data_IF_240464251976
#
_entry.id   IF_240464251976
#
_cell.length_a   1.000
_cell.length_b   1.000
_cell.length_c   1.000
_cell.angle_alpha   90.00
_cell.angle_beta   90.00
_cell.angle_gamma   90.00
#
_symmetry.space_group_name_H-M   'P 1'
#
loop_
_entity.id
_entity.type
_entity.pdbx_description
1 polymer ?
#
# COMPACT_ATOMS: atom_id res chain seq x y z
N UNK A 1 8.28 -25.90 -52.98
CA UNK A 1 6.65 -25.52 -52.32
C UNK A 1 6.33 -24.06 -52.84
N UNK A 2 5.28 -23.63 -54.43
CA UNK A 2 4.71 -23.35 -54.62
C UNK A 2 4.21 -22.00 -54.06
N UNK A 3 4.34 -20.55 -55.02
CA UNK A 3 4.09 -19.11 -54.31
C UNK A 3 2.70 -19.16 -53.78
N UNK A 4 1.78 -20.16 -54.78
CA UNK A 4 0.43 -20.28 -54.25
C UNK A 4 0.28 -21.10 -52.88
N UNK A 5 1.10 -21.67 -52.34
CA UNK A 5 0.96 -22.67 -51.27
C UNK A 5 1.41 -22.05 -50.12
N UNK A 6 2.46 -21.10 -50.03
CA UNK A 6 2.69 -19.49 -49.66
C UNK A 6 1.43 -19.21 -49.03
N UNK A 7 0.75 -18.64 -50.37
CA UNK A 7 0.06 -17.23 -50.03
C UNK A 7 -1.60 -18.07 -49.21
N UNK A 8 -1.56 -19.48 -49.65
CA UNK A 8 -2.76 -20.44 -48.78
C UNK A 8 -2.61 -20.26 -47.06
N UNK A 9 -0.97 -20.34 -47.11
CA UNK A 9 -0.68 -20.87 -45.18
C UNK A 9 -0.67 -19.72 -45.08
N UNK A 10 -0.31 -18.37 -45.52
CA UNK A 10 -0.16 -16.57 -44.93
C UNK A 10 -1.96 -16.39 -44.74
N UNK A 11 -2.37 -16.99 -45.79
CA UNK A 11 -3.96 -16.51 -45.24
C UNK A 11 -4.87 -17.29 -44.23
N UNK A 12 -4.32 -18.79 -43.92
CA UNK A 12 -4.75 -19.67 -43.00
C UNK A 12 -4.36 -19.41 -41.55
N UNK A 13 -2.95 -18.90 -41.68
CA UNK A 13 -2.60 -18.35 -40.67
C UNK A 13 -3.07 -17.38 -40.06
N UNK A 14 -3.74 -16.40 -40.89
CA UNK A 14 -4.11 -15.19 -40.33
C UNK A 14 -5.69 -14.83 -40.07
N UNK A 15 -6.22 -16.29 -40.43
CA UNK A 15 -7.18 -16.67 -39.91
C UNK A 15 -7.38 -16.86 -38.85
N UNK A 16 -6.27 -17.94 -38.37
CA UNK A 16 -5.76 -18.00 -36.83
C UNK A 16 -5.90 -17.49 -35.81
N UNK A 17 -5.40 -16.39 -36.24
CA UNK A 17 -5.00 -15.10 -35.36
C UNK A 17 -6.24 -14.50 -34.81
N UNK A 18 -7.01 -15.63 -34.09
CA UNK A 18 -8.27 -14.09 -32.79
C UNK A 18 -7.43 -13.25 -32.47
N UNK A 19 -7.77 -12.18 -32.51
CA UNK A 19 -7.44 -10.97 -31.69
C UNK A 19 -7.87 -11.07 -30.27
N UNK A 20 -7.04 -12.37 -29.55
CA UNK A 20 -7.23 -11.54 -28.12
C UNK A 20 -7.14 -10.43 -27.74
N UNK A 21 -8.07 -10.16 -26.91
CA UNK A 21 -7.74 -8.96 -25.99
C UNK A 21 -6.51 -8.90 -24.84
N UNK A 22 -5.90 -7.97 -25.07
CA UNK A 22 -4.65 -7.82 -24.16
C UNK A 22 -5.32 -7.92 -22.75
N UNK A 23 -6.66 -7.91 -22.02
CA UNK A 23 -6.63 -8.58 -21.00
C UNK A 23 -6.84 -10.02 -20.89
N UNK A 24 -7.17 -10.89 -22.06
CA UNK A 24 -7.48 -12.36 -22.21
C UNK A 24 -6.12 -12.80 -22.03
N UNK A 25 -4.74 -11.88 -23.39
CA UNK A 25 -3.21 -12.17 -22.70
C UNK A 25 -2.66 -12.52 -21.22
N UNK A 26 -3.39 -11.25 -20.37
CA UNK A 26 -2.91 -10.99 -19.76
C UNK A 26 -3.11 -11.82 -18.13
N UNK A 27 -4.36 -12.35 -18.76
CA UNK A 27 -4.96 -13.51 -17.82
C UNK A 27 -4.75 -14.90 -17.55
N UNK A 28 -4.45 -15.56 -19.13
CA UNK A 28 -3.52 -16.39 -19.52
C UNK A 28 -2.33 -16.19 -18.91
N UNK A 29 -1.45 -15.34 -18.95
CA UNK A 29 0.18 -15.21 -18.66
C UNK A 29 0.33 -15.58 -17.08
N UNK A 30 -1.28 -14.91 -16.48
CA UNK A 30 -1.25 -14.99 -14.99
C UNK A 30 -1.16 -16.40 -14.58
N UNK A 31 -2.35 -17.51 -15.51
CA UNK A 31 -2.40 -18.68 -14.87
C UNK A 31 -1.28 -19.33 -14.85
N UNK A 32 -0.64 -19.10 -16.16
CA UNK A 32 1.40 -19.63 -16.14
C UNK A 32 1.76 -19.09 -14.66
N UNK A 33 1.63 -18.04 -14.39
CA UNK A 33 2.44 -17.56 -13.30
C UNK A 33 1.95 -18.13 -12.08
N UNK A 34 0.69 -18.30 -11.68
CA UNK A 34 0.28 -19.08 -10.39
C UNK A 34 0.52 -20.38 -10.70
N UNK A 35 -0.08 -21.08 -11.50
CA UNK A 35 0.82 -22.32 -11.91
C UNK A 35 2.41 -22.59 -12.22
N UNK A 36 3.13 -21.85 -11.88
CA UNK A 36 4.45 -22.28 -11.31
C UNK A 36 4.86 -21.61 -10.39
N UNK A 37 3.95 -21.38 -9.16
CA UNK A 37 4.13 -21.32 -7.88
C UNK A 37 3.48 -22.15 -7.13
N UNK A 38 2.90 -22.84 -7.74
CA UNK A 38 2.69 -24.36 -6.68
C UNK A 38 2.85 -25.54 -7.02
N UNK A 39 4.15 -25.39 -7.85
CA UNK A 39 5.47 -26.78 -8.32
C UNK A 39 6.62 -26.03 -7.70
N UNK A 40 6.92 -25.88 -7.15
CA UNK A 40 8.28 -24.80 -6.64
C UNK A 40 8.38 -25.67 -4.80
N UNK A 41 8.53 -26.77 -4.60
CA UNK A 41 8.75 -27.03 -3.09
C UNK A 41 10.39 -27.25 -3.01
N UNK A 42 10.70 -26.00 -3.32
CA UNK A 42 12.39 -25.60 -2.29
C UNK A 42 12.46 -24.12 -3.12
N UNK A 43 12.51 -23.54 -2.00
CA UNK A 43 13.54 -22.17 -1.30
C UNK A 43 14.30 -21.73 -2.91
N UNK A 44 13.68 -20.88 -3.77
CA UNK A 44 14.21 -19.91 -4.63
C UNK A 44 13.20 -18.92 -5.39
N UNK A 45 12.66 -17.74 -4.37
CA UNK A 45 12.18 -17.19 -5.87
C UNK A 45 10.55 -16.89 -6.36
N UNK A 46 10.30 -17.37 -5.23
CA UNK A 46 8.50 -17.23 -5.03
C UNK A 46 8.84 -15.61 -4.79
N UNK A 47 8.00 -15.05 -5.83
CA UNK A 47 7.83 -13.48 -5.28
C UNK A 47 6.29 -13.23 -4.36
N UNK A 48 7.16 -12.33 -3.61
CA UNK A 48 6.61 -12.58 -2.08
C UNK A 48 5.56 -11.77 -2.77
N UNK A 49 4.25 -12.15 -2.66
CA UNK A 49 2.76 -11.88 -3.09
C UNK A 49 2.35 -11.41 -1.82
N UNK A 50 2.89 -10.93 -1.01
CA UNK A 50 2.45 -9.38 0.44
C UNK A 50 3.06 -8.50 0.12
N UNK A 51 3.14 -7.45 0.96
CA UNK A 51 3.74 -6.06 1.45
C UNK A 51 5.36 -6.09 1.81
N UNK A 52 5.78 -7.79 2.07
CA UNK A 52 7.39 -8.30 2.58
C UNK A 52 7.61 -7.36 3.78
N UNK A 53 6.87 -7.42 4.79
CA UNK A 53 6.76 -6.89 5.95
C UNK A 53 5.93 -8.07 6.88
N UNK A 54 6.82 -8.80 7.65
CA UNK A 54 6.48 -10.08 7.25
C UNK A 54 5.31 -10.20 8.68
N UNK A 55 4.78 -8.97 9.97
CA UNK A 55 4.06 -8.67 10.62
C UNK A 55 2.42 -8.26 10.12
N UNK A 56 2.77 -7.31 9.17
CA UNK A 56 1.63 -7.23 7.84
C UNK A 56 1.15 -8.34 7.41
N UNK A 57 2.09 -8.98 6.41
CA UNK A 57 1.46 -10.42 5.66
C UNK A 57 0.96 -11.17 6.44
N UNK A 58 1.03 -11.44 7.94
CA UNK A 58 0.21 -11.97 8.79
C UNK A 58 -1.10 -11.87 8.93
N UNK A 59 -1.04 -10.78 9.07
CA UNK A 59 -2.47 -9.95 9.27
C UNK A 59 -3.19 -9.67 7.98
N UNK A 60 -2.77 -10.05 6.75
CA UNK A 60 -3.49 -10.09 5.36
C UNK A 60 -3.54 -10.86 5.19
N UNK A 61 -4.79 -11.94 5.81
CA UNK A 61 -4.68 -13.24 5.12
C UNK A 61 -5.77 -13.54 4.23
N UNK A 62 -5.63 -13.58 3.16
CA UNK A 62 -6.60 -14.15 1.91
C UNK A 62 -5.26 -13.90 0.37
N UNK A 63 -6.55 -14.26 -0.80
CA UNK A 63 -5.39 -14.11 -2.03
C UNK A 63 -4.90 -12.97 -1.96
N UNK A 64 -4.02 -13.17 -3.00
CA UNK A 64 -3.57 -11.73 -3.47
C UNK A 64 -4.32 -11.75 -5.05
N UNK A 65 -4.42 -10.43 -5.19
CA UNK A 65 -4.29 -8.98 -4.85
C UNK A 65 -5.24 -8.73 -3.59
N UNK A 66 -5.11 -8.26 -2.41
CA UNK A 66 -5.74 -8.17 -1.69
C UNK A 66 -5.88 -6.48 -1.05
N UNK A 67 -6.89 -6.17 -0.68
CA UNK A 67 -7.78 -4.73 -0.43
C UNK A 67 -7.24 -5.12 1.09
N UNK A 68 -6.39 -4.02 1.69
CA UNK A 68 -6.18 -3.25 3.36
C UNK A 68 -7.11 -1.84 3.30
N UNK A 69 -7.91 -1.82 4.42
CA UNK A 69 -8.54 -0.10 5.04
C UNK A 69 -7.86 0.06 6.20
N UNK A 70 -6.90 0.44 6.11
CA UNK A 70 -5.85 1.22 7.19
C UNK A 70 -7.12 2.43 7.90
N UNK A 71 -7.81 1.97 9.25
CA UNK A 71 -8.64 3.17 10.41
C UNK A 71 -8.23 3.34 11.35
N UNK A 72 -7.69 4.63 11.66
CA UNK A 72 -7.40 5.20 12.72
C UNK A 72 -8.22 6.48 13.54
N UNK A 73 -8.22 6.06 14.98
CA UNK A 73 -9.43 6.89 15.40
C UNK A 73 -8.95 8.28 15.11
N UNK A 74 -10.31 9.22 15.54
CA UNK A 74 -10.88 10.33 15.02
C UNK A 74 -9.25 11.23 15.58
N UNK A 75 -9.52 12.48 15.10
CA UNK A 75 -7.91 13.18 15.28
C UNK A 75 -8.12 14.11 17.00
N UNK A 76 -9.76 14.09 17.34
CA UNK A 76 -9.69 14.85 18.96
C UNK A 76 -9.35 13.67 19.72
N UNK A 77 -9.12 12.20 19.81
CA UNK A 77 -8.93 11.34 20.45
C UNK A 77 -7.24 11.28 20.90
N UNK A 78 -6.33 11.78 19.77
CA UNK A 78 -4.55 11.82 20.44
C UNK A 78 -4.19 13.06 19.17
N UNK A 79 -3.71 14.34 19.49
CA UNK A 79 -3.34 15.12 18.93
C UNK A 79 -1.86 14.84 18.10
N UNK A 80 -2.06 13.68 18.15
CA UNK A 80 -0.18 13.28 17.50
C UNK A 80 -0.87 12.31 16.20
N UNK A 81 0.09 12.15 15.14
CA UNK A 81 -0.19 10.93 13.94
C UNK A 81 -0.81 9.49 14.27
N UNK A 82 -1.22 9.18 14.07
CA UNK A 82 -1.85 7.31 14.07
C UNK A 82 -0.98 6.02 13.63
N UNK A 83 -0.05 6.73 12.61
CA UNK A 83 0.68 6.08 12.51
C UNK A 83 1.08 5.34 10.80
N UNK A 84 -0.77 5.96 10.28
CA UNK A 84 -0.76 5.44 9.09
C UNK A 84 -0.16 5.90 8.01
N UNK A 85 0.38 6.91 7.56
CA UNK A 85 1.12 7.49 6.91
C UNK A 85 2.59 6.84 6.95
N UNK A 86 3.31 6.68 8.17
CA UNK A 86 4.44 6.17 8.38
C UNK A 86 4.19 4.22 8.21
N UNK A 87 3.28 3.62 8.38
CA UNK A 87 3.69 2.74 7.86
C UNK A 87 3.16 2.35 6.16
N UNK A 88 2.86 3.72 5.46
CA UNK A 88 2.84 3.50 3.89
C UNK A 88 3.77 3.90 3.70
N UNK A 89 4.87 4.48 4.44
CA UNK A 89 6.31 4.92 3.82
C UNK A 89 6.73 3.99 3.79
N UNK A 90 6.88 2.68 5.13
CA UNK A 90 7.35 1.26 4.85
C UNK A 90 6.91 0.53 4.00
N UNK A 91 5.86 0.56 3.59
CA UNK A 91 4.96 -0.70 2.35
C UNK A 91 5.61 0.16 1.07
N UNK A 92 5.86 1.36 1.05
CA UNK A 92 6.04 1.99 -0.30
C UNK A 92 7.95 1.64 -0.63
N UNK A 93 8.36 1.96 0.21
CA UNK A 93 9.90 1.83 0.46
C UNK A 93 10.14 0.14 -0.16
N UNK A 94 9.73 -0.60 0.79
CA UNK A 94 9.76 -2.17 0.66
C UNK A 94 8.92 -2.55 -0.68
N UNK A 95 8.06 -1.74 -1.13
CA UNK A 95 7.93 -2.54 -2.82
C UNK A 95 8.64 -1.29 -3.49
N UNK A 96 9.38 -0.42 -3.92
CA UNK A 96 10.15 0.10 -4.86
C UNK A 96 11.54 -0.38 -4.84
N UNK A 97 12.42 -1.22 -3.80
CA UNK A 97 13.59 -1.47 -3.08
C UNK A 97 13.74 -2.43 -4.24
N UNK A 98 14.43 -2.66 -4.90
CA UNK A 98 14.83 -3.94 -5.59
C UNK A 98 15.57 -4.97 -4.49
N UNK A 99 15.46 -6.28 -5.30
CA UNK A 99 15.55 -7.47 -3.98
C UNK A 99 16.83 -7.18 -3.45
N UNK A 100 18.15 -7.16 -4.46
CA UNK A 100 19.35 -7.26 -4.69
C UNK A 100 20.14 -6.01 -4.34
N UNK A 101 20.77 -5.51 -3.18
CA UNK A 101 22.06 -4.77 -3.45
C UNK A 101 23.74 -5.21 -3.77
N UNK A 102 23.83 -4.59 -4.51
CA UNK A 102 25.06 -5.27 -5.53
C UNK A 102 25.25 -6.59 -5.42
N UNK A 103 24.59 -7.30 -6.23
CA UNK A 103 24.97 -8.60 -6.52
C UNK A 103 24.62 -9.59 -5.96
N UNK A 104 24.86 -9.48 -4.59
CA UNK A 104 25.02 -10.46 -3.31
C UNK A 104 24.10 -9.91 -2.26
N UNK A 105 23.66 -8.76 -1.56
CA UNK A 105 23.24 -8.35 -0.16
C UNK A 105 21.56 -8.23 -0.60
N UNK A 106 21.04 -9.32 0.06
CA UNK A 106 19.27 -9.31 -0.02
C UNK A 106 18.98 -8.29 0.85
N UNK A 107 18.08 -7.00 0.09
CA UNK A 107 17.24 -6.26 0.45
C UNK A 107 15.90 -6.70 1.10
N UNK A 108 15.57 -7.65 0.07
CA UNK A 108 13.73 -8.27 0.08
C UNK A 108 12.93 -7.17 -0.19
N UNK A 109 13.82 -6.02 -1.32
CA UNK A 109 12.75 -5.11 -2.12
C UNK A 109 12.03 -6.01 -2.84
N UNK A 110 10.91 -5.21 -3.61
CA UNK A 110 10.31 -5.87 -4.20
C UNK A 110 10.56 -5.53 -6.28
N UNK A 111 10.97 -4.47 -6.69
CA UNK A 111 11.40 -3.67 -7.78
C UNK A 111 9.96 -3.33 -8.22
N UNK A 112 9.08 -2.78 -7.88
CA UNK A 112 7.92 -2.63 -8.28
C UNK A 112 7.83 -0.96 -7.90
N UNK A 113 6.54 -0.85 -8.70
CA UNK A 113 5.93 0.92 -8.64
C UNK A 113 4.65 0.78 -7.92
N UNK A 114 4.28 1.77 -7.33
CA UNK A 114 3.16 2.18 -6.24
C UNK A 114 2.98 3.30 -6.88
N UNK A 115 1.69 3.10 -7.18
CA UNK A 115 0.70 4.55 -7.64
C UNK A 115 0.02 5.33 -5.83
N UNK A 116 -0.19 6.39 -5.99
CA UNK A 116 0.07 7.03 -4.78
C UNK A 116 -1.47 8.42 -4.92
N UNK A 117 -2.70 8.64 -4.51
CA UNK A 117 -3.61 9.01 -4.75
C UNK A 117 -3.85 9.76 -3.38
N UNK A 118 -2.90 11.40 -3.56
CA UNK A 118 -3.22 12.18 -2.22
C UNK A 118 -3.88 13.47 -2.46
N UNK A 119 -4.90 13.28 -1.75
CA UNK A 119 -5.88 15.03 -2.21
C UNK A 119 -5.32 15.82 -1.03
N UNK A 120 -4.49 15.62 -0.36
CA UNK A 120 -4.01 17.38 1.02
C UNK A 120 -2.93 17.18 0.75
N UNK A 121 -1.99 16.76 -0.23
CA UNK A 121 -0.66 17.26 -0.64
C UNK A 121 0.35 17.11 0.94
N UNK A 122 0.41 15.91 1.97
CA UNK A 122 0.88 15.22 2.92
C UNK A 122 2.04 14.52 2.75
N UNK A 123 2.00 13.92 1.16
CA UNK A 123 3.29 13.20 1.32
C UNK A 123 4.39 13.56 1.03
N UNK A 124 5.65 13.23 1.56
CA UNK A 124 6.61 13.74 1.66
C UNK A 124 8.32 12.80 0.96
N UNK A 125 7.81 12.93 -0.16
CA UNK A 125 9.32 12.60 -1.02
C UNK A 125 10.48 12.60 -0.46
N UNK A 126 11.44 13.33 0.27
CA UNK A 126 12.00 13.42 1.69
C UNK A 126 11.84 12.72 2.53
N UNK A 127 10.68 12.77 3.41
CA UNK A 127 10.64 11.47 4.28
C UNK A 127 10.77 9.94 3.94
N UNK A 128 9.93 9.73 2.79
CA UNK A 128 10.21 8.44 2.04
C UNK A 128 11.68 7.76 1.97
N UNK A 129 12.48 8.78 0.91
CA UNK A 129 13.61 9.01 1.16
C UNK A 129 14.41 8.57 2.39
N UNK A 130 14.06 9.63 3.57
CA UNK A 130 14.84 8.59 4.96
C UNK A 130 14.33 7.85 5.49
N UNK A 131 13.39 7.01 4.96
CA UNK A 131 12.92 5.79 5.36
C UNK A 131 13.71 4.91 4.41
N UNK A 132 13.44 4.46 3.33
CA UNK A 132 13.76 3.89 2.82
C UNK A 132 15.63 4.04 2.62
N UNK A 133 16.03 4.89 3.01
CA UNK A 133 17.62 5.43 3.33
C UNK A 133 17.98 4.14 4.43
N UNK A 134 17.15 4.60 5.55
CA UNK A 134 17.23 3.99 7.22
C UNK A 134 17.15 2.41 6.93
N UNK A 135 16.24 1.73 5.81
CA UNK A 135 15.99 0.42 5.56
C UNK A 135 17.09 0.06 4.82
N UNK A 136 17.70 0.62 4.16
CA UNK A 136 18.98 0.41 3.53
C UNK A 136 20.14 -0.04 4.47
N UNK A 137 20.48 1.12 5.23
CA UNK A 137 21.14 0.94 6.48
C UNK A 137 20.98 -0.18 6.82
N UNK A 138 19.79 -0.51 7.59
CA UNK A 138 19.38 -1.51 8.36
C UNK A 138 19.87 -2.48 7.92
N UNK A 139 19.41 -3.00 6.75
CA UNK A 139 19.89 -4.00 5.65
C UNK A 139 21.27 -4.35 6.15
N UNK A 140 21.86 -3.13 5.60
CA UNK A 140 23.28 -3.30 4.98
C UNK A 140 24.19 -3.68 6.33
N UNK A 141 23.78 -3.43 7.58
CA UNK A 141 24.61 -3.51 8.51
C UNK A 141 24.12 -4.64 9.23
N UNK A 142 22.95 -5.36 9.31
CA UNK A 142 22.46 -6.60 9.52
C UNK A 142 23.76 -8.04 8.47
N UNK A 143 23.62 -7.64 7.38
CA UNK A 143 24.43 -8.50 6.56
C UNK A 143 25.68 -7.94 6.97
N UNK A 144 26.25 -7.16 8.14
CA UNK A 144 27.99 -7.30 7.86
C UNK A 144 28.77 -5.85 7.06
N UNK A 145 27.79 -4.79 6.15
CA UNK A 145 28.72 -4.85 5.60
C UNK A 145 29.02 -3.26 6.00
N UNK A 146 30.06 -2.94 6.11
CA UNK A 146 30.72 -1.26 6.72
C UNK A 146 30.04 -0.25 5.44
N UNK A 147 29.69 0.53 5.72
CA UNK A 147 29.07 1.77 4.72
C UNK A 147 30.53 2.70 4.55
N UNK A 148 31.22 2.47 3.52
CA UNK A 148 32.13 3.12 2.90
C UNK A 148 32.25 4.34 1.83
N UNK A 149 32.71 5.09 1.56
CA UNK A 149 32.27 6.40 0.70
C UNK A 149 31.51 5.14 -0.84
N UNK A 150 31.99 4.52 -1.35
CA UNK A 150 31.76 3.78 -2.52
C UNK A 150 29.91 3.30 -2.70
N UNK A 151 29.97 2.46 -1.41
CA UNK A 151 28.86 2.13 -0.55
C UNK A 151 27.55 3.12 -0.73
N UNK A 152 28.17 4.40 0.18
CA UNK A 152 27.30 5.85 0.03
C UNK A 152 26.88 6.17 -0.94
N UNK A 153 27.31 6.33 -2.57
CA UNK A 153 27.71 6.25 -3.44
C UNK A 153 26.34 5.12 -4.29
N UNK A 154 26.57 3.95 -4.29
CA UNK A 154 25.60 3.30 -4.51
C UNK A 154 24.57 3.29 -4.22
N UNK A 155 24.51 3.76 -2.80
CA UNK A 155 22.96 3.73 -1.86
C UNK A 155 22.11 4.69 -2.40
N UNK A 156 22.95 6.27 -2.91
CA UNK A 156 22.49 7.04 -3.28
C UNK A 156 21.78 7.08 -4.66
N UNK A 157 22.55 6.08 -5.36
CA UNK A 157 21.72 5.67 -6.80
C UNK A 157 20.85 4.48 -6.56
N UNK A 158 20.82 3.65 -5.73
CA UNK A 158 19.41 2.88 -5.79
C UNK A 158 18.36 3.87 -5.18
N UNK A 159 18.76 4.47 -4.07
CA UNK A 159 17.74 5.28 -3.57
C UNK A 159 16.95 6.27 -4.66
N UNK A 160 17.92 6.95 -5.51
CA UNK A 160 17.26 7.47 -6.69
C UNK A 160 16.79 6.60 -7.88
N UNK A 161 17.06 5.65 -8.10
CA UNK A 161 16.32 4.93 -9.09
C UNK A 161 15.50 4.07 -8.41
N UNK A 162 14.93 4.19 -7.07
CA UNK A 162 13.80 3.25 -6.53
C UNK A 162 13.00 4.48 -6.53
N UNK A 163 13.45 5.47 -6.38
CA UNK A 163 11.97 6.99 -5.97
C UNK A 163 11.55 7.21 -6.80
N UNK A 164 11.78 6.67 -8.50
CA UNK A 164 11.42 7.14 -9.48
C UNK A 164 10.13 6.13 -10.31
N UNK A 165 9.95 5.24 -9.18
CA UNK A 165 8.82 4.11 -9.28
C UNK A 165 7.83 4.74 -8.53
N UNK A 166 7.63 5.32 -8.03
CA UNK A 166 6.24 6.53 -7.21
C UNK A 166 5.48 7.12 -7.91
N UNK A 167 4.16 7.21 -8.20
CA UNK A 167 3.76 7.89 -9.00
C UNK A 167 2.69 7.91 -8.27
N UNK A 168 2.91 9.77 -7.90
CA UNK A 168 2.02 10.77 -7.31
C UNK A 168 1.06 11.48 -7.76
N UNK A 169 -0.37 10.90 -7.56
CA UNK A 169 -1.38 11.61 -8.00
C UNK A 169 -2.13 12.97 -7.11
N UNK A 170 -2.36 13.78 -7.50
CA UNK A 170 -3.26 15.05 -5.88
C UNK A 170 -4.76 15.46 -6.73
N UNK A 171 -5.65 14.21 -6.97
CA UNK A 171 -7.13 14.43 -7.24
C UNK A 171 -7.48 15.36 -6.32
N UNK A 172 -8.33 16.98 -6.24
CA UNK A 172 -8.71 18.06 -5.64
C UNK A 172 -9.95 17.51 -4.78
N UNK A 173 -10.58 16.64 -5.66
CA UNK A 173 -12.12 16.72 -5.65
C UNK A 173 -12.64 15.00 -6.50
N UNK A 174 -13.77 14.87 -5.96
CA UNK A 174 -14.47 13.44 -5.78
C UNK A 174 -14.45 13.30 -7.36
N UNK A 175 -14.69 14.16 -8.12
CA UNK A 175 -14.70 13.96 -9.73
C UNK A 175 -13.05 13.58 -10.40
N UNK A 176 -12.16 14.60 -9.87
CA UNK A 176 -10.81 14.68 -10.16
C UNK A 176 -10.51 13.12 -9.92
N UNK A 177 -10.50 12.35 -8.78
CA UNK A 177 -10.46 11.14 -8.72
C UNK A 177 -10.72 10.14 -9.57
N UNK A 178 -12.17 10.39 -9.59
CA UNK A 178 -12.38 9.18 -10.25
C UNK A 178 -12.29 9.51 -11.90
N UNK A 179 -11.57 10.20 -12.51
CA UNK A 179 -11.12 10.47 -13.56
C UNK A 179 -9.91 9.77 -13.79
N UNK A 180 -9.29 10.41 -12.62
CA UNK A 180 -7.67 9.71 -12.39
C UNK A 180 -7.65 8.26 -12.75
N UNK A 181 -8.56 7.66 -11.62
CA UNK A 181 -8.21 6.25 -11.46
C UNK A 181 -8.79 5.50 -12.54
N UNK A 182 -9.75 6.20 -13.96
CA UNK A 182 -9.82 5.69 -14.92
C UNK A 182 -9.48 5.89 -16.19
N UNK A 183 -8.23 7.27 -15.41
CA UNK A 183 -6.85 7.23 -16.72
C UNK A 183 -5.86 6.23 -16.25
N UNK A 184 -5.55 6.09 -15.06
CA UNK A 184 -4.87 5.11 -14.65
C UNK A 184 -3.77 3.87 -15.91
N UNK A 185 -4.92 3.15 -16.49
CA UNK A 185 -4.41 2.46 -17.07
C UNK A 185 -3.42 3.20 -18.80
N UNK A 186 -4.31 4.53 -19.23
CA UNK A 186 -3.37 4.99 -20.59
C UNK A 186 -2.46 5.57 -19.97
N UNK A 187 -2.24 5.88 -18.38
CA UNK A 187 -0.84 6.49 -17.99
C UNK A 187 0.54 5.28 -18.00
N UNK A 188 -0.11 3.89 -17.56
CA UNK A 188 0.60 3.30 -17.02
C UNK A 188 1.25 2.46 -18.23
N UNK A 189 0.26 2.02 -19.04
CA UNK A 189 0.62 2.01 -20.19
C UNK A 189 1.31 2.64 -21.20
N UNK A 190 1.49 3.78 -21.11
CA UNK A 190 2.39 4.35 -22.41
C UNK A 190 3.55 4.36 -22.52
N UNK A 191 4.27 3.80 -23.45
CA UNK A 191 5.65 3.17 -23.63
C UNK A 191 6.55 4.32 -23.92
N UNK A 192 5.95 5.74 -24.69
CA UNK A 192 6.80 7.16 -24.42
C UNK A 192 7.33 7.80 -23.43
N UNK A 193 6.28 7.47 -22.10
CA UNK A 193 6.51 8.33 -20.72
C UNK A 193 7.05 7.84 -19.66
N UNK A 194 7.56 5.97 -19.55
CA UNK A 194 7.70 6.03 -18.07
C UNK A 194 8.40 4.79 -18.05
N UNK A 195 9.72 5.06 -17.16
CA UNK A 195 10.42 4.36 -16.62
C UNK A 195 10.11 3.28 -15.75
N UNK A 196 9.02 3.19 -15.47
CA UNK A 196 8.38 2.06 -14.92
C UNK A 196 7.63 0.84 -15.28
N UNK A 197 7.91 0.88 -16.68
CA UNK A 197 6.56 -0.01 -17.58
C UNK A 197 6.84 -1.59 -17.24
N UNK A 198 8.68 -1.86 -17.21
CA UNK A 198 9.20 -2.86 -16.96
C UNK A 198 8.90 -3.52 -15.33
N UNK A 199 7.97 -2.92 -15.01
CA UNK A 199 8.02 -3.25 -13.21
C UNK A 199 6.20 -3.31 -12.85
N UNK A 200 6.27 -4.60 -12.38
CA UNK A 200 4.67 -4.51 -11.57
C UNK A 200 3.95 -3.93 -10.75
N UNK A 201 2.84 -3.26 -11.18
CA UNK A 201 2.24 -2.56 -10.01
C UNK A 201 2.28 -3.42 -8.75
N UNK A 202 2.93 -2.46 -7.36
CA UNK A 202 2.45 -3.37 -6.65
C UNK A 202 1.46 -2.88 -5.57
N UNK A 203 1.04 -1.85 -5.55
CA UNK A 203 0.05 -1.04 -4.66
C UNK A 203 -0.56 0.30 -5.26
N UNK A 204 -2.31 0.48 -5.32
CA UNK A 204 -2.39 1.93 -5.40
C UNK A 204 -3.19 1.86 -3.64
N UNK A 205 -2.42 2.90 -3.71
CA UNK A 205 -2.68 3.84 -2.43
C UNK A 205 -3.75 5.20 -2.68
N UNK A 206 -4.44 5.32 -2.03
CA UNK A 206 -5.30 6.24 -1.48
C UNK A 206 -5.20 6.85 -0.15
N UNK A 207 -4.75 7.99 0.26
CA UNK A 207 -4.52 8.87 1.69
C UNK A 207 -4.89 10.05 1.26
N UNK A 208 -6.15 10.07 1.90
CA UNK A 208 -7.02 10.08 2.89
C UNK A 208 -8.74 9.78 1.89
N UNK A 209 -9.74 9.44 2.18
CA UNK A 209 -10.68 8.82 1.42
C UNK A 209 -11.57 9.77 2.50
N UNK A 210 -11.43 9.84 3.30
CA UNK A 210 -12.39 10.91 4.38
C UNK A 210 -12.38 12.40 3.76
N UNK A 211 -11.07 12.78 3.06
CA UNK A 211 -10.91 14.15 2.45
C UNK A 211 -12.32 14.52 1.81
N UNK A 212 -12.93 13.54 1.03
CA UNK A 212 -13.99 13.76 -0.51
C UNK A 212 -15.48 14.00 0.78
N UNK A 213 -15.98 13.23 1.73
CA UNK A 213 -16.74 12.32 2.20
C UNK A 213 -17.61 14.21 2.44
N UNK A 214 -17.29 14.91 2.87
CA UNK A 214 -18.10 16.34 3.18
C UNK A 214 -18.47 16.72 1.56
N UNK A 215 -17.68 16.37 0.45
CA UNK A 215 -17.73 17.28 -0.76
C UNK A 215 -19.10 16.21 -1.64
N UNK A 216 -19.07 15.34 -1.25
CA UNK A 216 -19.49 14.00 -1.83
C UNK A 216 -21.47 14.20 -0.88
N UNK A 217 -21.35 14.64 0.22
CA UNK A 217 -22.48 14.89 1.37
C UNK A 217 -23.01 16.06 0.44
N UNK A 218 -22.34 17.29 -0.06
CA UNK A 218 -23.17 18.71 -0.46
C UNK A 218 -23.56 18.42 -1.75
N UNK A 219 -22.79 18.16 -2.74
CA UNK A 219 -22.96 17.98 -3.80
C UNK A 219 -24.43 17.08 -3.89
N UNK A 220 -24.65 16.38 -2.97
CA UNK A 220 -26.07 15.63 -2.99
C UNK A 220 -27.40 16.38 -2.58
N UNK A 221 -26.88 17.52 -1.85
CA UNK A 221 -27.98 18.28 -1.23
C UNK A 221 -28.65 19.37 -2.00
N UNK A 222 -28.07 19.61 -3.47
CA UNK A 222 -28.24 20.63 -4.38
C UNK A 222 -28.93 19.57 -5.34
N UNK A 223 -29.25 18.47 -5.07
CA UNK A 223 -30.43 17.70 -5.98
C UNK A 223 -31.61 17.15 -5.27
N UNK A 224 -33.20 18.60 -5.69
CA UNK A 224 -34.09 18.06 -4.93
C UNK A 224 -34.69 17.09 -5.22
N UNK A 225 -35.38 16.21 -4.38
CA UNK A 225 -36.74 15.26 -4.86
C UNK A 225 -36.64 14.31 -5.65
N UNK A 226 -36.01 13.29 -5.29
CA UNK A 226 -36.32 11.67 -5.65
C UNK A 226 -35.57 11.21 -4.56
N UNK A 227 -36.24 9.74 -4.41
CA UNK A 227 -35.89 8.76 -3.49
C UNK A 227 -34.32 8.41 -3.51
N UNK A 228 -33.66 9.21 -3.05
CA UNK A 228 -31.91 9.00 -3.59
C UNK A 228 -31.54 8.41 -2.68
N UNK A 229 -30.67 6.86 -2.60
CA UNK A 229 -29.66 6.08 -2.00
C UNK A 229 -28.85 6.88 -1.74
N UNK A 230 -28.16 6.65 -0.19
CA UNK A 230 -27.59 7.23 0.80
C UNK A 230 -26.36 7.96 -0.13
N UNK A 231 -26.15 9.51 -0.41
CA UNK A 231 -24.52 9.76 -1.62
C UNK A 231 -23.66 8.79 -1.29
N UNK A 232 -23.23 8.96 0.24
CA UNK A 232 -21.95 8.21 0.53
C UNK A 232 -21.96 6.61 0.11
N UNK A 233 -23.32 5.88 -0.26
CA UNK A 233 -23.08 4.40 -0.18
C UNK A 233 -23.04 4.48 -2.19
N UNK A 234 -23.72 5.34 -2.83
CA UNK A 234 -23.41 5.46 -4.58
C UNK A 234 -22.00 5.90 -4.57
N UNK A 235 -21.40 6.73 -3.83
CA UNK A 235 -20.01 7.12 -4.53
C UNK A 235 -18.95 6.17 -3.97
N UNK A 236 -19.46 5.20 -2.67
CA UNK A 236 -18.50 4.10 -2.45
C UNK A 236 -18.78 2.94 -3.63
N UNK A 237 -19.77 2.65 -3.77
CA UNK A 237 -20.00 1.45 -4.92
C UNK A 237 -19.29 1.61 -6.08
N UNK A 238 -19.04 3.23 -6.60
CA UNK A 238 -18.80 3.65 -7.35
C UNK A 238 -17.07 3.59 -7.47
N UNK A 239 -16.26 3.30 -6.27
CA UNK A 239 -14.73 3.90 -5.95
C UNK A 239 -14.42 2.72 -5.94
N UNK A 240 -15.34 1.93 -4.80
CA UNK A 240 -14.75 0.16 -4.92
C UNK A 240 -14.87 -0.48 -6.33
N UNK A 241 -15.60 -0.49 -6.85
CA UNK A 241 -15.74 -0.67 -8.10
C UNK A 241 -14.58 -0.70 -9.51
N UNK A 242 -14.38 0.51 -9.20
CA UNK A 242 -13.19 0.80 -10.20
C UNK A 242 -11.88 0.72 -9.57
N UNK A 243 -11.53 0.69 -7.97
CA UNK A 243 -10.10 -0.01 -7.06
C UNK A 243 -10.38 -1.50 -7.91
N UNK A 244 -11.41 -2.26 -7.51
CA UNK A 244 -11.66 -3.44 -7.66
C UNK A 244 -11.13 -3.86 -9.14
N UNK A 245 -11.99 -3.02 -10.16
CA UNK A 245 -11.15 -3.20 -11.78
C UNK A 245 -9.69 -3.03 -11.63
N UNK A 246 -9.76 -1.88 -10.98
CA UNK A 246 -7.97 -1.74 -11.16
C UNK A 246 -7.14 -2.79 -10.89
N UNK A 247 -7.22 -2.95 -9.61
CA UNK A 247 -6.48 -4.31 -8.88
C UNK A 247 -6.20 -5.43 -9.08
N UNK A 248 -7.67 -6.19 -9.97
CA UNK A 248 -7.58 -7.20 -10.95
C UNK A 248 -7.14 -6.60 -12.21
N UNK A 249 -6.65 -5.88 -12.97
CA UNK A 249 -6.35 -5.59 -14.06
C UNK A 249 -4.86 -5.33 -13.88
N UNK A 250 -4.58 -4.78 -12.95
CA UNK A 250 -2.82 -4.74 -12.85
C UNK A 250 -2.26 -5.96 -11.54
N UNK A 251 -2.93 -6.74 -11.27
CA UNK A 251 -2.86 -7.85 -9.83
C UNK A 251 -2.01 -7.11 -8.40
N UNK A 252 -2.66 -6.36 -8.40
CA UNK A 252 -1.66 -4.83 -7.57
C UNK A 252 -2.39 -4.94 -6.32
N UNK A 253 -2.22 -4.30 -5.15
CA UNK A 253 -2.95 -4.68 -4.00
C UNK A 253 -3.72 -2.90 -3.82
N UNK A 254 -4.63 -3.11 -3.12
CA UNK A 254 -5.48 -1.55 -3.05
C UNK A 254 -5.34 -1.21 -1.30
N UNK A 255 -5.30 -0.26 -1.21
CA UNK A 255 -4.68 0.77 0.30
C UNK A 255 -5.49 1.75 0.50
N UNK A 256 -6.50 1.74 1.31
CA UNK A 256 -7.24 3.43 2.01
C UNK A 256 -6.59 3.03 3.26
N UNK A 257 -6.71 4.32 3.33
CA UNK A 257 -6.75 5.29 4.39
C UNK A 257 -8.04 5.84 4.96
N UNK A 258 -8.15 6.11 5.94
CA UNK A 258 -9.30 6.58 6.42
C UNK A 258 -9.40 6.79 8.45
N UNK A 259 -9.97 7.76 8.68
CA UNK A 259 -10.84 7.79 10.18
C UNK A 259 -11.89 7.45 10.51
N UNK A 260 -11.77 6.91 11.53
CA UNK A 260 -13.30 6.62 12.36
C UNK A 260 -14.11 7.85 12.69
N UNK A 261 -15.06 7.59 12.49
CA UNK A 261 -16.16 8.50 13.57
C UNK A 261 -16.34 7.71 14.94
N UNK A 262 -16.01 7.14 15.33
CA UNK A 262 -15.98 6.95 16.47
C UNK A 262 -14.73 6.14 17.09
N UNK A 263 -14.04 6.56 17.92
CA UNK A 263 -12.45 5.75 18.68
C UNK A 263 -12.54 4.34 18.22
N UNK A 264 -13.63 3.69 19.32
CA UNK A 264 -13.64 2.14 18.79
C UNK A 264 -14.35 1.43 18.03
N UNK A 265 -15.00 1.77 16.99
CA UNK A 265 -15.80 0.98 16.16
C UNK A 265 -14.60 0.73 14.92
N UNK A 266 -13.49 1.44 15.11
CA UNK A 266 -12.89 1.13 13.75
C UNK A 266 -13.56 1.46 12.12
N UNK A 267 -14.89 2.60 12.25
CA UNK A 267 -15.43 2.44 10.87
C UNK A 267 -14.79 3.42 10.03
N UNK A 268 -14.35 3.36 8.80
CA UNK A 268 -14.46 4.33 8.13
C UNK A 268 -15.51 5.58 7.48
N UNK A 269 -15.66 6.59 7.59
CA UNK A 269 -16.57 7.61 7.34
C UNK A 269 -17.24 7.25 6.15
N UNK A 270 -16.22 6.92 5.14
CA UNK A 270 -17.16 6.66 3.80
C UNK A 270 -17.12 4.83 3.75
N UNK A 271 -18.46 4.35 4.34
CA UNK A 271 -18.80 2.92 4.18
C UNK A 271 -18.03 2.36 3.04
N UNK A 272 -17.32 1.00 2.62
CA UNK A 272 -16.63 0.57 1.52
C UNK A 272 -17.91 -0.67 1.52
N UNK A 273 -18.03 -0.70 0.09
CA UNK A 273 -18.88 -1.97 -0.16
C UNK A 273 -17.88 -2.92 -1.57
N UNK A 274 -17.48 -3.45 -1.10
CA UNK A 274 -16.63 -4.47 -1.67
C UNK A 274 -16.95 -5.73 -2.51
N UNK A 275 -17.18 -5.95 -3.70
CA UNK A 275 -17.76 -6.95 -4.08
C UNK A 275 -17.69 -8.42 -3.29
N UNK A 276 -18.38 -9.34 -3.28
CA UNK A 276 -18.46 -10.60 -2.44
C UNK A 276 -17.11 -11.39 -2.30
N UNK A 277 -16.66 -11.16 -3.70
CA UNK A 277 -14.61 -12.08 -3.77
C UNK A 277 -14.25 -11.19 -3.54
N UNK A 278 -14.27 -10.27 -3.06
CA UNK A 278 -12.70 -9.38 -2.59
C UNK A 278 -12.52 -9.35 -1.36
N UNK A 279 -11.34 -9.90 -1.51
CA UNK A 279 -10.57 -10.30 0.32
C UNK A 279 -10.03 -8.80 0.90
N UNK A 280 -11.38 -8.14 1.65
CA UNK A 280 -10.80 -6.82 2.36
C UNK A 280 -10.42 -7.20 3.74
N UNK A 281 -9.16 -6.79 4.01
CA UNK A 281 -8.58 -6.95 5.59
C UNK A 281 -8.69 -5.07 6.41
N UNK A 282 -9.65 -5.09 7.47
CA UNK A 282 -8.86 -4.02 8.12
C UNK A 282 -8.39 -3.97 8.80
N UNK A 283 -7.57 -3.09 8.88
CA UNK A 283 -6.62 -2.39 9.92
C UNK A 283 -6.41 -1.67 11.24
N UNK A 284 -6.54 -1.67 11.86
CA UNK A 284 -7.11 0.08 13.25
C UNK A 284 -5.62 -0.26 13.48
N UNK A 285 -5.43 0.70 13.33
CA UNK A 285 -4.17 1.98 13.70
C UNK A 285 -4.14 2.92 15.09
N UNK A 286 -3.52 2.81 15.88
CA UNK A 286 -3.18 4.66 16.72
C UNK A 286 -2.11 4.09 17.38
N UNK A 287 -1.65 5.41 17.94
CA UNK A 287 -0.10 5.44 18.98
C UNK A 287 -0.66 4.89 20.23
N UNK A 288 0.61 3.90 20.70
CA UNK A 288 0.41 3.03 21.80
C UNK A 288 0.12 4.59 23.07
N UNK A 289 -0.65 4.26 24.24
CA UNK A 289 -0.95 5.31 24.71
C UNK A 289 -0.05 4.87 25.91
N UNK A 290 0.82 6.22 26.22
CA UNK A 290 1.55 6.42 27.68
C UNK A 290 0.81 6.28 28.76
N UNK A 291 0.75 5.04 29.55
CA UNK A 291 -0.05 5.00 31.07
C UNK A 291 0.09 6.32 31.62
N UNK A 292 -1.38 6.52 32.49
CA UNK A 292 -0.87 7.58 32.65
C UNK A 292 -0.23 7.30 34.38
N UNK A 293 0.21 8.11 35.37
CA UNK A 293 0.46 7.99 36.77
C UNK A 293 -0.89 7.39 37.50
N UNK A 294 -0.12 5.99 38.03
CA UNK A 294 -1.52 5.88 38.74
C UNK A 294 -2.24 7.22 40.20
N UNK A 295 -3.44 7.14 39.96
CA UNK A 295 -3.79 8.06 40.96
C UNK A 295 -2.80 8.32 42.36
N UNK A 296 -2.36 8.59 42.97
CA UNK A 296 -1.79 8.25 44.36
C UNK A 296 -0.13 7.80 44.20
N UNK A 297 0.51 7.72 42.80
CA UNK A 297 1.62 7.21 42.94
C UNK A 297 2.46 8.83 43.92
N UNK A 298 3.80 7.92 44.46
CA UNK A 298 4.68 8.44 45.01
C UNK A 298 5.11 9.16 44.34
N UNK A 299 6.28 10.37 44.34
CA UNK A 299 7.10 11.32 43.50
C UNK A 299 8.38 10.29 43.79
N UNK A 300 9.17 9.64 44.07
CA UNK A 300 10.23 8.94 43.91
C UNK A 300 9.92 7.42 42.84
N UNK A 301 8.43 7.08 43.22
CA UNK A 301 8.13 5.81 42.17
C UNK A 301 7.81 6.39 40.90
N UNK A 302 6.55 7.40 40.90
CA UNK A 302 7.12 8.41 39.62
C UNK A 302 8.26 8.35 39.05
N UNK A 303 9.21 8.58 39.57
CA UNK A 303 10.86 8.98 39.19
C UNK A 303 10.75 7.90 38.52
N UNK A 304 11.21 6.78 39.24
CA UNK A 304 11.42 5.36 38.78
C UNK A 304 10.85 4.82 37.41
N UNK A 305 9.54 5.49 37.56
CA UNK A 305 9.12 5.15 36.22
C UNK A 305 9.28 6.04 34.89
N UNK A 306 9.34 7.35 35.49
CA UNK A 306 9.50 8.48 34.19
C UNK A 306 10.64 7.71 33.33
N UNK A 307 11.34 7.14 33.53
CA UNK A 307 12.58 6.67 31.93
C UNK A 307 11.68 5.99 31.11
N UNK A 308 11.12 4.68 32.29
CA UNK A 308 10.81 3.83 31.14
C UNK A 308 9.62 4.20 30.16
N UNK A 309 9.05 5.52 31.19
CA UNK A 309 7.98 6.29 29.81
C UNK A 309 8.22 7.08 29.18
N UNK A 310 9.72 7.68 29.43
CA UNK A 310 10.33 8.46 28.37
C UNK A 310 10.72 7.75 27.19
N UNK A 311 10.94 6.15 27.54
CA UNK A 311 11.51 5.43 26.15
C UNK A 311 10.19 4.98 25.28
N UNK A 312 9.23 5.22 25.64
CA UNK A 312 8.12 4.57 25.42
C UNK A 312 7.55 6.02 24.41
N UNK A 313 7.44 6.78 24.90
CA UNK A 313 7.35 8.15 24.31
C UNK A 313 8.20 8.66 22.92
N UNK A 314 9.26 8.07 23.04
CA UNK A 314 10.45 8.92 22.65
C UNK A 314 10.32 7.48 21.67
N UNK A 315 10.26 6.64 21.52
CA UNK A 315 10.05 5.68 20.45
C UNK A 315 9.32 5.59 19.67
N UNK A 316 7.78 6.51 19.78
CA UNK A 316 7.06 6.75 18.85
C UNK A 316 6.43 5.72 18.49
N UNK A 317 5.87 4.76 19.10
CA UNK A 317 5.33 3.23 19.54
C UNK A 317 3.69 3.61 18.76
N UNK A 318 3.89 2.61 17.53
CA UNK A 318 2.40 2.52 16.98
C UNK A 318 1.96 1.00 17.07
N UNK A 319 0.77 0.93 17.10
CA UNK A 319 -0.06 0.00 17.63
C UNK A 319 -0.82 -0.58 16.00
N UNK A 320 -1.12 -1.77 15.61
CA UNK A 320 -1.80 -2.49 14.41
C UNK A 320 -2.21 -3.39 14.15
N UNK A 321 -3.59 -3.82 14.15
CA UNK A 321 -3.76 -5.15 14.46
C UNK A 321 -5.58 -5.27 13.52
N UNK A 322 -5.86 -6.33 12.90
CA UNK A 322 -7.32 -6.58 12.24
C UNK A 322 -8.71 -6.32 13.00
N UNK A 323 -9.15 -5.58 12.75
CA UNK A 323 -10.38 -4.93 13.00
C UNK A 323 -11.93 -6.50 12.54
N UNK A 324 -12.51 -6.89 13.21
CA UNK A 324 -13.43 -7.80 13.24
C UNK A 324 -13.02 -9.15 14.49
N UNK A 325 -11.67 -9.60 14.59
CA UNK A 325 -11.47 -10.81 15.03
C UNK A 325 -11.74 -10.35 17.00
N UNK A 326 -13.04 -10.96 17.45
CA UNK A 326 -13.67 -10.32 18.25
C UNK A 326 -13.13 -11.26 19.41
N UNK A 327 -11.81 -12.01 19.49
CA UNK A 327 -10.95 -12.71 20.14
C UNK A 327 -9.98 -12.21 20.94
N UNK A 328 -10.14 -12.08 22.19
CA UNK A 328 -9.11 -11.65 23.15
C UNK A 328 -8.08 -11.97 23.06
N UNK A 329 -7.14 -10.86 22.05
CA UNK A 329 -5.93 -11.72 22.07
C UNK A 329 -5.32 -11.46 20.14
N UNK A 330 -6.20 -10.39 19.83
CA UNK A 330 -5.99 -9.70 18.55
C UNK A 330 -4.74 -9.67 17.73
N UNK A 331 -4.54 -10.77 17.20
CA UNK A 331 -3.60 -10.72 15.88
C UNK A 331 -3.04 -9.39 15.68
N UNK A 332 -1.85 -8.65 16.34
CA UNK A 332 -1.45 -7.42 15.92
C UNK A 332 -0.12 -7.25 15.94
N UNK A 333 0.66 -5.97 15.44
CA UNK A 333 1.96 -5.90 16.08
C UNK A 333 2.43 -4.46 16.52
N UNK A 334 3.23 -3.99 16.86
CA UNK A 334 3.51 -3.20 17.36
C UNK A 334 5.15 -2.33 16.58
N UNK A 335 4.41 -1.44 16.04
CA UNK A 335 6.02 -0.72 15.11
C UNK A 335 6.58 0.58 15.60
N UNK A 336 7.59 0.87 15.50
CA UNK A 336 8.49 1.64 16.00
C UNK A 336 8.95 2.93 15.26
N UNK A 337 9.21 4.27 14.86
CA UNK A 337 9.77 5.10 14.07
C UNK A 337 10.69 5.49 15.02
N UNK A 338 12.08 5.23 14.48
CA UNK A 338 13.15 5.69 15.27
C UNK A 338 13.84 6.66 14.70
N UNK A 339 14.60 7.28 15.99
CA UNK A 339 15.67 8.43 15.29
C UNK A 339 16.18 8.77 13.99
N UNK A 340 15.60 9.35 12.73
CA UNK A 340 16.09 9.27 11.77
C UNK A 340 14.94 8.93 10.50
N UNK A 341 14.34 8.53 10.87
CA UNK A 341 12.60 7.83 10.34
C UNK A 341 12.95 6.74 9.95
N UNK A 342 13.59 5.58 10.36
CA UNK A 342 13.50 4.60 10.11
C UNK A 342 12.36 3.72 10.90
N UNK A 343 11.32 2.47 10.04
CA UNK A 343 10.32 2.20 10.92
C UNK A 343 10.83 0.71 11.26
N UNK A 344 10.75 0.27 12.74
CA UNK A 344 10.96 -0.97 12.87
C UNK A 344 9.67 -1.81 13.37
N UNK A 345 9.75 -2.74 13.10
CA UNK A 345 8.27 -3.66 12.86
C UNK A 345 8.91 -4.99 13.51
#
# INVERSE_FOLDING_TARGET
MNDEDVRRLGEKLFAEVEAEGLSSVLTSLRGIHLARCENTDSDQGAWNDGFGIAKLDDLVTGPSPSIVEMVSPPAAHHPSGTGKTTLLYLIIAQAILPSFFSSSIRLGGQNSAVIMLEPLNHFSVSHLASVTLSLLKFRLSAAGVMIDERIKFELKQTLERSLLHVHIFWPQSWPSLLLTLRSLPAYLLDHSRQGSMQRRIHSIILEDVDSYVWSIRNSASDTSMASNPNPLSAASNHLTAQLEKLATTFSCHTILTSHSALPSAFRPALPTSWPHRSSLTRLALRRLEVIKFTPAISVDDAEAERQQRWDVVSKRCFECWRVGTELKGAEGFVFTVGVGGGVEV
#
